data_IF_617870449234
#
_entry.id   IF_617870449234
#
_cell.length_a   1.000
_cell.length_b   1.000
_cell.length_c   1.000
_cell.angle_alpha   90.00
_cell.angle_beta   90.00
_cell.angle_gamma   90.00
#
_symmetry.space_group_name_H-M   'P 1'
#
loop_
_entity.id
_entity.type
_entity.pdbx_description
1 polymer ?
#
# COMPACT_ATOMS: atom_id res chain seq x y z
N UNK A 1 61.64 -9.75 -97.39
CA UNK A 1 61.44 -9.62 -96.04
C UNK A 1 59.78 -9.81 -95.77
N UNK A 2 59.13 -10.71 -95.26
CA UNK A 2 57.68 -10.88 -94.52
C UNK A 2 57.90 -11.73 -94.35
N UNK A 3 57.91 -11.83 -92.44
CA UNK A 3 58.24 -12.97 -91.74
C UNK A 3 56.85 -12.72 -90.42
N UNK A 4 55.95 -13.28 -90.23
CA UNK A 4 55.23 -13.46 -88.96
C UNK A 4 54.38 -12.13 -88.61
N UNK A 5 53.11 -13.26 -88.71
CA UNK A 5 51.69 -12.12 -88.17
C UNK A 5 50.47 -13.23 -88.24
N UNK A 6 50.72 -14.46 -88.29
CA UNK A 6 49.10 -14.89 -88.96
C UNK A 6 48.97 -16.52 -87.04
N UNK A 7 50.02 -16.67 -85.86
CA UNK A 7 49.86 -17.25 -85.05
C UNK A 7 48.83 -16.69 -83.77
N UNK A 8 48.84 -15.20 -83.97
CA UNK A 8 47.94 -14.34 -82.55
C UNK A 8 46.86 -14.57 -82.42
N UNK A 9 45.89 -15.14 -83.45
CA UNK A 9 44.62 -15.05 -83.00
C UNK A 9 44.33 -16.15 -82.52
N UNK A 10 44.56 -17.41 -82.56
CA UNK A 10 43.65 -18.65 -81.65
C UNK A 10 44.09 -18.62 -80.39
N UNK A 11 45.73 -18.40 -80.43
CA UNK A 11 45.99 -18.44 -78.77
C UNK A 11 45.44 -17.33 -78.10
N UNK A 12 45.27 -15.97 -77.82
CA UNK A 12 44.49 -15.12 -77.52
C UNK A 12 42.89 -15.73 -77.25
N UNK A 13 42.14 -15.91 -78.12
CA UNK A 13 40.81 -16.57 -77.74
C UNK A 13 41.05 -17.71 -76.74
N UNK A 14 41.81 -18.42 -76.91
CA UNK A 14 41.99 -19.46 -75.91
C UNK A 14 42.75 -19.17 -74.37
N UNK A 15 43.07 -18.23 -74.42
CA UNK A 15 43.82 -17.05 -73.26
C UNK A 15 42.51 -16.91 -72.54
N UNK A 16 41.84 -16.14 -73.25
CA UNK A 16 40.51 -15.01 -72.53
C UNK A 16 39.22 -16.27 -72.08
N UNK A 17 39.67 -17.35 -72.62
CA UNK A 17 38.53 -18.63 -72.08
C UNK A 17 38.84 -19.05 -71.13
N UNK A 18 40.43 -19.13 -70.29
CA UNK A 18 40.76 -19.58 -69.45
C UNK A 18 40.85 -18.51 -68.44
N UNK A 19 40.79 -16.92 -68.82
CA UNK A 19 41.20 -16.25 -67.81
C UNK A 19 39.46 -16.62 -67.64
N UNK A 20 38.86 -16.62 -68.13
CA UNK A 20 36.76 -16.60 -67.93
C UNK A 20 36.78 -17.54 -67.06
N UNK A 21 37.15 -19.08 -66.92
CA UNK A 21 36.95 -19.89 -66.82
C UNK A 21 37.62 -19.77 -65.09
N UNK A 22 38.65 -19.51 -64.58
CA UNK A 22 39.31 -19.06 -63.38
C UNK A 22 38.54 -17.87 -62.72
N UNK A 23 37.91 -16.80 -63.67
CA UNK A 23 37.46 -16.01 -62.45
C UNK A 23 36.28 -16.25 -62.19
N UNK A 24 35.34 -17.47 -62.85
CA UNK A 24 34.25 -17.67 -62.23
C UNK A 24 34.39 -18.93 -61.23
N UNK A 25 35.58 -19.73 -61.32
CA UNK A 25 35.97 -20.81 -60.39
C UNK A 25 36.28 -19.92 -59.04
N UNK A 26 37.15 -18.57 -59.14
CA UNK A 26 37.59 -18.08 -57.68
C UNK A 26 36.14 -17.70 -57.28
N UNK A 27 35.35 -16.73 -58.53
CA UNK A 27 33.99 -16.46 -57.68
C UNK A 27 32.88 -18.02 -56.82
N UNK A 28 32.90 -19.05 -57.64
CA UNK A 28 32.59 -20.02 -57.16
C UNK A 28 32.91 -20.00 -55.50
N UNK A 29 34.37 -20.34 -55.76
CA UNK A 29 35.09 -20.36 -54.03
C UNK A 29 34.75 -19.49 -53.33
N UNK A 30 34.92 -18.15 -53.62
CA UNK A 30 34.46 -17.10 -52.91
C UNK A 30 32.87 -17.53 -52.39
N UNK A 31 32.27 -17.87 -52.55
CA UNK A 31 30.26 -18.00 -52.77
C UNK A 31 30.38 -19.23 -51.80
N UNK A 32 31.34 -20.72 -52.14
CA UNK A 32 31.55 -21.79 -51.12
C UNK A 32 31.56 -21.09 -49.70
N UNK A 33 32.76 -20.27 -49.66
CA UNK A 33 33.11 -19.67 -48.26
C UNK A 33 32.21 -19.12 -47.82
N UNK A 34 31.10 -17.83 -48.60
CA UNK A 34 30.32 -17.60 -47.80
C UNK A 34 29.11 -17.96 -47.34
N UNK A 35 29.14 -19.21 -47.84
CA UNK A 35 27.63 -20.22 -47.47
C UNK A 35 28.79 -20.65 -46.31
N UNK A 36 29.58 -21.01 -46.25
CA UNK A 36 30.06 -21.64 -44.85
C UNK A 36 30.34 -21.12 -43.36
N UNK A 37 30.44 -19.97 -44.29
CA UNK A 37 30.37 -18.53 -42.94
C UNK A 37 28.84 -18.39 -42.35
N UNK A 38 27.86 -18.23 -43.22
CA UNK A 38 26.89 -18.03 -43.38
C UNK A 38 26.05 -19.26 -42.45
N UNK A 39 26.52 -20.65 -42.57
CA UNK A 39 26.08 -21.67 -41.96
C UNK A 39 26.50 -21.72 -40.50
N UNK A 40 28.09 -20.93 -39.93
CA UNK A 40 28.60 -21.18 -39.09
C UNK A 40 27.30 -20.12 -38.15
N UNK A 41 27.39 -18.85 -38.94
CA UNK A 41 26.36 -17.85 -38.23
C UNK A 41 24.99 -18.46 -37.68
N UNK A 42 24.31 -19.01 -38.63
CA UNK A 42 23.14 -20.15 -38.21
C UNK A 42 23.15 -20.59 -37.22
N UNK A 43 23.93 -21.61 -37.10
CA UNK A 43 24.40 -22.54 -36.07
C UNK A 43 24.44 -21.65 -34.67
N UNK A 44 25.35 -21.04 -34.72
CA UNK A 44 25.41 -19.75 -33.69
C UNK A 44 24.28 -19.39 -32.95
N UNK A 45 23.79 -18.45 -33.60
CA UNK A 45 21.82 -18.15 -33.69
C UNK A 45 21.37 -19.24 -33.31
N UNK A 46 20.75 -20.46 -33.89
CA UNK A 46 20.08 -21.48 -33.19
C UNK A 46 20.67 -21.92 -31.80
N UNK A 47 22.00 -21.97 -31.58
CA UNK A 47 22.07 -22.17 -29.95
C UNK A 47 21.82 -20.80 -28.91
N UNK A 48 21.86 -19.79 -29.50
CA UNK A 48 21.62 -18.70 -28.42
C UNK A 48 19.70 -18.11 -28.49
N UNK A 49 19.33 -18.77 -29.74
CA UNK A 49 17.72 -18.94 -29.70
C UNK A 49 17.63 -20.34 -28.56
N UNK A 50 17.85 -21.21 -28.70
CA UNK A 50 17.81 -22.02 -27.58
C UNK A 50 18.15 -21.61 -26.05
N UNK A 51 19.36 -21.29 -26.04
CA UNK A 51 19.62 -20.95 -24.12
C UNK A 51 18.74 -19.93 -23.81
N UNK A 52 18.38 -18.85 -24.99
CA UNK A 52 17.23 -17.93 -24.91
C UNK A 52 15.96 -18.59 -24.07
N UNK A 53 15.37 -19.40 -25.27
CA UNK A 53 14.20 -20.13 -24.64
C UNK A 53 14.28 -21.09 -23.36
N UNK A 54 15.46 -21.62 -22.98
CA UNK A 54 15.77 -22.04 -21.83
C UNK A 54 15.83 -21.08 -20.77
N UNK A 55 16.06 -19.81 -20.35
CA UNK A 55 16.06 -19.12 -19.75
C UNK A 55 14.58 -18.34 -19.90
N UNK A 56 13.90 -17.91 -20.87
CA UNK A 56 12.62 -17.65 -20.52
C UNK A 56 11.92 -18.83 -19.92
N UNK A 57 12.01 -19.73 -20.03
CA UNK A 57 11.11 -20.75 -19.28
C UNK A 57 11.59 -21.11 -17.79
N UNK A 58 12.90 -21.16 -17.26
CA UNK A 58 13.17 -20.75 -16.46
C UNK A 58 12.74 -19.58 -15.56
N UNK A 59 12.64 -18.76 -15.82
CA UNK A 59 11.67 -17.61 -15.58
C UNK A 59 10.78 -17.26 -15.20
N UNK A 60 9.90 -18.30 -16.07
CA UNK A 60 8.56 -18.44 -16.15
C UNK A 60 8.08 -19.22 -14.63
N UNK A 61 8.75 -20.47 -14.62
CA UNK A 61 9.09 -21.09 -13.30
C UNK A 61 8.91 -20.62 -12.34
N UNK A 62 10.07 -19.44 -12.10
CA UNK A 62 9.65 -18.76 -11.13
C UNK A 62 9.11 -17.71 -10.83
N UNK A 63 8.23 -17.28 -11.61
CA UNK A 63 7.49 -16.32 -11.69
C UNK A 63 6.22 -17.25 -11.08
N UNK A 64 5.82 -17.89 -11.79
CA UNK A 64 5.11 -19.26 -11.18
C UNK A 64 4.59 -19.59 -9.51
N UNK A 65 6.19 -19.61 -9.04
CA UNK A 65 6.64 -19.76 -8.25
C UNK A 65 6.70 -18.88 -7.15
N UNK A 66 6.78 -17.46 -7.23
CA UNK A 66 6.68 -16.42 -6.92
C UNK A 66 4.90 -16.07 -6.68
N UNK A 67 3.87 -16.12 -7.43
CA UNK A 67 2.63 -15.95 -6.89
C UNK A 67 2.05 -17.02 -6.22
N UNK A 68 2.35 -18.07 -6.23
CA UNK A 68 2.33 -19.06 -5.48
C UNK A 68 2.60 -19.04 -3.76
N UNK A 69 3.75 -18.47 -3.92
CA UNK A 69 4.11 -17.53 -2.82
C UNK A 69 3.42 -16.44 -1.91
N UNK A 70 2.76 -15.64 -3.09
CA UNK A 70 2.18 -14.82 -2.79
C UNK A 70 0.84 -14.58 -2.23
N UNK A 71 -0.05 -15.76 -3.03
CA UNK A 71 -1.66 -15.91 -2.81
C UNK A 71 -0.95 -16.65 -1.22
N UNK A 72 0.34 -17.49 -0.78
CA UNK A 72 -0.39 -18.51 0.39
C UNK A 72 0.10 -17.18 1.58
N UNK A 73 1.19 -16.29 1.28
CA UNK A 73 0.89 -14.74 1.99
C UNK A 73 -0.52 -14.08 1.90
N UNK A 74 -1.22 -13.71 0.93
CA UNK A 74 -2.53 -13.58 1.35
C UNK A 74 -3.21 -13.75 2.06
N UNK A 75 -3.39 -15.42 1.99
CA UNK A 75 -4.33 -16.46 2.88
C UNK A 75 -3.87 -16.44 3.94
N UNK A 76 -2.58 -16.08 4.50
CA UNK A 76 -2.15 -16.19 5.70
C UNK A 76 -2.96 -14.93 6.36
N UNK A 77 -2.61 -14.05 5.85
CA UNK A 77 -3.22 -11.86 6.27
C UNK A 77 -4.34 -12.38 6.26
N UNK A 78 -5.49 -13.21 5.40
CA UNK A 78 -6.77 -12.96 5.49
C UNK A 78 -7.06 -13.96 6.80
N UNK A 79 -6.47 -15.58 7.15
CA UNK A 79 -6.71 -15.87 8.17
C UNK A 79 -6.21 -14.84 9.30
N UNK A 80 -5.17 -14.43 9.78
CA UNK A 80 -5.04 -13.39 10.84
C UNK A 80 -5.51 -12.33 11.16
N UNK A 81 -6.25 -11.87 10.10
CA UNK A 81 -7.23 -10.93 10.11
C UNK A 81 -8.92 -11.26 10.39
N UNK A 82 -8.73 -12.43 10.37
CA UNK A 82 -10.05 -12.62 10.99
C UNK A 82 -10.10 -13.47 12.57
N UNK A 83 -9.15 -14.13 12.59
CA UNK A 83 -8.84 -14.20 14.21
C UNK A 83 -8.67 -12.91 14.77
N UNK A 84 -7.99 -11.92 14.51
CA UNK A 84 -7.92 -10.56 14.86
C UNK A 84 -9.77 -10.09 15.17
N UNK A 85 -10.30 -10.31 14.33
CA UNK A 85 -11.54 -10.01 14.14
C UNK A 85 -12.48 -10.52 14.89
N UNK A 86 -12.58 -11.78 15.30
CA UNK A 86 -13.02 -12.42 16.32
C UNK A 86 -12.61 -11.96 17.83
N UNK A 87 -11.55 -11.90 17.88
CA UNK A 87 -11.09 -12.02 19.09
C UNK A 87 -11.79 -10.57 19.51
N UNK A 88 -11.22 -9.34 18.82
CA UNK A 88 -12.26 -7.92 18.93
C UNK A 88 -13.61 -8.17 19.38
N UNK A 89 -14.40 -8.72 18.52
CA UNK A 89 -15.69 -9.19 18.72
C UNK A 89 -15.99 -9.34 20.08
N UNK A 90 -15.18 -11.02 20.45
CA UNK A 90 -15.46 -11.31 21.75
C UNK A 90 -14.88 -10.39 22.79
N UNK A 91 -13.71 -9.80 22.72
CA UNK A 91 -13.54 -8.54 23.95
C UNK A 91 -14.62 -7.42 23.66
N UNK A 92 -15.39 -7.20 22.72
CA UNK A 92 -16.14 -5.64 22.92
C UNK A 92 -17.67 -6.92 23.74
N UNK A 93 -17.67 -8.24 23.17
CA UNK A 93 -18.82 -9.13 24.35
C UNK A 93 -18.94 -8.72 26.24
N UNK A 94 -17.55 -9.24 26.02
CA UNK A 94 -17.07 -9.14 27.25
C UNK A 94 -17.01 -7.98 28.11
N UNK A 95 -16.67 -6.90 27.81
CA UNK A 95 -16.72 -4.83 27.87
C UNK A 95 -18.42 -5.28 27.98
N UNK A 96 -19.36 -5.42 27.43
CA UNK A 96 -20.65 -5.51 26.91
C UNK A 96 -21.23 -6.22 28.30
N UNK A 97 -20.66 -6.97 29.04
CA UNK A 97 -20.99 -7.50 29.89
C UNK A 97 -20.55 -6.92 31.28
N UNK A 98 -19.39 -6.50 31.17
CA UNK A 98 -18.84 -6.02 32.40
C UNK A 98 -19.14 -4.81 32.60
N UNK A 99 -19.96 -3.90 31.75
CA UNK A 99 -20.35 -2.37 31.72
C UNK A 99 -21.48 -2.47 32.48
N UNK A 100 -22.92 -3.55 32.05
CA UNK A 100 -23.65 -3.89 32.39
C UNK A 100 -23.75 -3.88 33.52
N UNK A 101 -22.92 -5.20 34.30
CA UNK A 101 -22.89 -5.63 35.59
C UNK A 101 -22.97 -4.42 36.36
N UNK A 102 -21.44 -3.34 36.23
CA UNK A 102 -20.94 -2.63 36.78
C UNK A 102 -22.32 -1.45 37.12
N UNK A 103 -23.26 -1.30 36.27
CA UNK A 103 -24.83 -0.20 36.60
C UNK A 103 -25.08 -1.16 37.29
N UNK A 104 -25.47 -2.45 37.21
CA UNK A 104 -26.22 -3.07 38.26
C UNK A 104 -25.61 -2.83 39.85
N UNK A 105 -24.33 -3.05 39.40
CA UNK A 105 -23.36 -2.79 40.94
C UNK A 105 -23.75 -1.70 41.87
N UNK A 106 -23.93 -0.66 41.07
CA UNK A 106 -23.97 0.89 41.39
C UNK A 106 -25.25 1.21 41.74
N UNK A 107 -26.39 0.25 41.28
CA UNK A 107 -27.58 0.39 42.25
C UNK A 107 -28.39 -0.17 43.26
N UNK A 108 -27.11 -0.98 44.11
CA UNK A 108 -27.32 -1.85 45.09
C UNK A 108 -26.38 -1.17 45.78
N UNK A 109 -25.63 0.24 45.70
CA UNK A 109 -24.83 0.62 46.63
C UNK A 109 -25.37 2.14 46.88
N UNK A 110 -26.21 2.84 46.47
CA UNK A 110 -27.44 3.78 47.39
C UNK A 110 -27.50 3.64 48.65
N UNK A 111 -26.32 3.94 49.53
CA UNK A 111 -26.82 5.01 50.86
C UNK A 111 -27.47 6.49 50.23
N UNK A 112 -28.88 6.48 50.86
CA UNK A 112 -29.25 7.94 50.53
C UNK A 112 -28.46 8.79 50.67
N UNK A 113 -28.38 9.87 49.91
CA UNK A 113 -28.23 11.39 50.01
C UNK A 113 -29.03 12.35 51.17
N UNK A 114 -28.54 11.89 52.55
CA UNK A 114 -29.36 12.32 53.31
C UNK A 114 -29.77 13.83 53.35
N UNK A 115 -30.70 14.28 53.41
CA UNK A 115 -31.03 15.63 54.00
C UNK A 115 -31.05 17.25 52.70
N UNK A 116 -31.93 17.59 52.66
CA UNK A 116 -31.87 19.05 52.74
C UNK A 116 -31.30 20.03 51.22
N UNK A 117 -32.44 20.07 50.12
CA UNK A 117 -31.91 21.59 49.68
C UNK A 117 -32.83 21.09 47.81
N UNK A 118 -33.58 21.06 47.30
CA UNK A 118 -33.97 21.15 45.94
C UNK A 118 -32.89 22.36 45.34
N UNK A 119 -31.74 21.87 44.56
CA UNK A 119 -30.47 22.20 44.14
C UNK A 119 -30.96 22.67 42.27
N UNK A 120 -30.80 23.34 41.83
CA UNK A 120 -30.76 23.38 40.53
C UNK A 120 -29.39 23.76 39.92
N UNK A 121 -29.01 22.67 38.95
CA UNK A 121 -27.97 22.44 38.04
C UNK A 121 -27.84 23.50 36.76
N UNK A 122 -27.06 24.67 37.05
CA UNK A 122 -26.14 25.64 35.84
C UNK A 122 -24.91 25.34 35.28
N UNK A 123 -24.76 25.52 34.02
CA UNK A 123 -23.53 25.35 33.38
C UNK A 123 -23.21 26.22 32.89
N UNK A 124 -21.90 27.49 33.06
CA UNK A 124 -21.61 28.26 33.03
C UNK A 124 -21.15 28.58 31.56
N UNK A 125 -22.04 29.63 30.90
CA UNK A 125 -21.46 29.65 29.48
C UNK A 125 -21.18 31.32 29.17
N UNK A 126 -20.07 31.27 28.11
CA UNK A 126 -19.31 32.27 27.67
C UNK A 126 -20.17 33.36 27.74
N UNK A 127 -19.93 34.77 28.37
CA UNK A 127 -20.14 35.62 29.03
C UNK A 127 -21.04 35.73 30.13
N UNK A 128 -21.56 34.93 30.89
CA UNK A 128 -22.07 34.81 32.37
C UNK A 128 -21.27 35.33 33.44
N UNK A 129 -22.18 35.93 34.32
CA UNK A 129 -21.54 36.37 35.14
C UNK A 129 -22.31 35.79 36.44
N UNK A 130 -21.67 35.83 37.56
CA UNK A 130 -21.88 34.88 39.08
C UNK A 130 -23.28 36.26 39.67
N UNK A 131 -23.09 37.10 39.35
CA UNK A 131 -24.09 38.42 39.47
C UNK A 131 -25.66 37.88 38.19
N UNK A 132 -25.45 37.88 37.21
CA UNK A 132 -26.22 37.68 36.25
C UNK A 132 -26.84 36.30 36.89
N UNK A 133 -26.82 34.80 36.94
CA UNK A 133 -27.21 33.76 37.12
C UNK A 133 -27.90 34.05 38.76
N UNK A 134 -27.16 34.78 39.24
CA UNK A 134 -28.15 34.98 40.70
C UNK A 134 -29.48 36.13 40.54
N UNK A 135 -29.59 36.83 39.61
CA UNK A 135 -30.72 37.66 38.95
C UNK A 135 -31.55 36.28 38.46
N UNK A 136 -30.77 35.93 37.76
CA UNK A 136 -31.98 34.90 36.71
C UNK A 136 -32.65 33.85 37.28
N UNK A 137 -31.64 33.40 38.70
CA UNK A 137 -32.45 32.49 39.26
C UNK A 137 -33.05 32.92 40.52
N UNK A 138 -33.34 34.31 41.17
CA UNK A 138 -33.57 34.89 42.28
C UNK A 138 -33.25 34.87 43.59
N UNK A 139 -31.57 34.30 43.50
CA UNK A 139 -30.99 34.14 44.80
C UNK A 139 -30.15 35.11 44.90
N UNK A 140 -29.02 34.91 45.98
CA UNK A 140 -28.42 36.00 46.23
C UNK A 140 -27.06 35.50 45.81
N UNK A 141 -25.82 35.96 45.30
CA UNK A 141 -24.58 35.87 45.24
C UNK A 141 -24.25 34.83 46.17
N UNK A 142 -24.03 35.44 47.58
CA UNK A 142 -23.53 34.72 48.90
C UNK A 142 -24.25 33.38 48.58
N UNK A 143 -25.37 33.26 48.38
CA UNK A 143 -25.91 31.28 48.60
C UNK A 143 -25.34 30.80 47.52
N UNK A 144 -25.52 31.07 46.15
CA UNK A 144 -24.96 30.24 45.02
C UNK A 144 -23.41 30.35 45.40
N UNK A 145 -22.23 31.29 45.95
CA UNK A 145 -20.84 30.94 46.34
C UNK A 145 -20.96 29.12 47.71
N UNK A 146 -21.69 30.13 48.70
CA UNK A 146 -22.00 28.90 49.90
C UNK A 146 -21.75 27.60 49.37
N UNK A 147 -23.29 27.41 48.43
CA UNK A 147 -23.37 26.26 48.13
C UNK A 147 -22.34 25.50 46.93
N UNK A 148 -21.72 26.25 46.18
CA UNK A 148 -20.55 25.71 45.63
C UNK A 148 -19.52 25.73 46.26
N UNK A 149 -19.65 26.30 47.45
CA UNK A 149 -18.13 25.90 48.26
C UNK A 149 -16.58 27.36 47.80
N UNK A 150 -17.55 28.13 47.32
CA UNK A 150 -16.93 29.39 46.52
C UNK A 150 -16.00 30.55 47.01
N UNK A 151 -14.78 30.65 46.83
CA UNK A 151 -14.04 32.38 47.49
C UNK A 151 -14.39 33.21 46.94
N UNK A 152 -14.65 33.06 45.47
CA UNK A 152 -14.36 34.59 44.82
C UNK A 152 -15.50 34.10 43.73
N UNK A 153 -15.75 35.33 42.95
CA UNK A 153 -16.95 35.43 42.03
C UNK A 153 -16.34 34.76 40.65
N UNK A 154 -15.32 34.42 40.42
CA UNK A 154 -14.89 34.01 39.34
C UNK A 154 -15.40 32.73 38.90
N UNK A 155 -16.12 32.77 37.51
CA UNK A 155 -16.62 31.56 36.97
C UNK A 155 -15.53 31.12 35.72
N UNK A 156 -15.56 29.88 35.42
CA UNK A 156 -14.97 29.19 34.33
C UNK A 156 -16.04 28.81 33.35
N UNK A 157 -15.68 29.03 31.63
CA UNK A 157 -16.72 28.32 31.00
C UNK A 157 -16.62 27.14 31.29
N UNK A 158 -18.20 26.53 31.03
CA UNK A 158 -18.05 25.22 31.00
C UNK A 158 -18.29 24.48 33.21
N UNK A 159 -17.81 25.22 33.57
CA UNK A 159 -18.39 25.17 34.96
C UNK A 159 -19.96 24.88 35.47
N UNK A 160 -20.02 23.69 36.36
CA UNK A 160 -21.58 23.50 36.93
C UNK A 160 -21.75 24.56 38.20
N UNK A 161 -22.84 24.75 38.45
CA UNK A 161 -22.84 25.45 39.64
C UNK A 161 -24.53 25.31 40.31
N UNK A 162 -24.76 24.49 41.38
CA UNK A 162 -25.52 24.11 42.25
C UNK A 162 -26.24 25.36 42.79
N UNK A 163 -27.31 25.66 42.47
CA UNK A 163 -28.04 26.88 42.51
C UNK A 163 -29.31 26.28 43.83
N UNK A 164 -29.27 26.88 45.31
CA UNK A 164 -30.22 26.84 46.18
C UNK A 164 -31.44 27.24 45.84
N UNK A 165 -32.43 26.16 45.53
CA UNK A 165 -33.68 26.96 45.56
C UNK A 165 -34.52 27.43 46.97
N UNK A 166 -34.64 29.01 47.01
CA UNK A 166 -35.15 29.10 48.48
C UNK A 166 -36.59 29.02 48.54
N UNK A 167 -37.25 28.17 49.29
CA UNK A 167 -38.61 28.08 49.45
C UNK A 167 -39.65 28.97 49.90
#
# INVERSE_FOLDING_TARGET
MLCGCEELSGGRSSQYQRQQYDAARVQTDQLSATVVNLQNTNGEIIRVVNDLNQKIAALEQKNANLEKNIAVLQQQIANESKERQITINKMIEQISKEVSRASAASASSSGGPVGAGEFLVHKVESGHTLGAIAKAYNVSVQDIMTANRMKDTNLRVGQTLYIPKKK
#
